data_IF_596293280553
#
_entry.id   IF_596293280553
#
_cell.length_a   1.000
_cell.length_b   1.000
_cell.length_c   1.000
_cell.angle_alpha   90.00
_cell.angle_beta   90.00
_cell.angle_gamma   90.00
#
_symmetry.space_group_name_H-M   'P 1'
#
loop_
_entity.id
_entity.type
_entity.pdbx_description
1 polymer ?
#
# COMPACT_ATOMS: atom_id res chain seq x y z
N UNK A 1 17.69 -27.06 -51.85
CA UNK A 1 18.90 -26.36 -51.50
C UNK A 1 17.90 -25.02 -51.40
N UNK A 2 17.07 -24.19 -50.45
CA UNK A 2 16.49 -23.39 -50.25
C UNK A 2 16.57 -22.92 -48.56
N UNK A 3 17.47 -22.18 -48.59
CA UNK A 3 17.84 -21.22 -47.16
C UNK A 3 16.69 -20.70 -47.13
N UNK A 4 15.91 -20.57 -45.68
CA UNK A 4 14.74 -20.07 -44.91
C UNK A 4 15.65 -19.04 -43.95
N UNK A 5 16.07 -17.85 -44.27
CA UNK A 5 16.82 -17.06 -43.06
C UNK A 5 15.14 -16.59 -42.21
N UNK A 6 14.78 -17.02 -41.78
CA UNK A 6 13.75 -16.30 -40.26
C UNK A 6 14.87 -15.29 -39.76
N UNK A 7 14.52 -13.99 -40.08
CA UNK A 7 14.96 -13.08 -39.09
C UNK A 7 13.85 -13.01 -38.18
N UNK A 8 14.52 -13.14 -37.20
CA UNK A 8 13.64 -12.84 -36.00
C UNK A 8 14.16 -11.33 -35.50
N UNK A 9 13.15 -10.62 -35.71
CA UNK A 9 12.78 -9.33 -35.21
C UNK A 9 12.77 -9.35 -33.94
N UNK A 10 13.37 -8.65 -33.28
CA UNK A 10 13.83 -8.36 -31.93
C UNK A 10 12.83 -7.46 -31.52
N UNK A 11 11.75 -7.70 -31.54
CA UNK A 11 10.55 -7.21 -30.76
C UNK A 11 10.78 -6.87 -29.02
N UNK A 12 11.43 -6.05 -29.06
CA UNK A 12 11.58 -5.47 -27.85
C UNK A 12 10.20 -4.88 -26.23
N UNK A 13 10.30 -6.01 -25.75
CA UNK A 13 9.01 -6.18 -24.90
C UNK A 13 8.67 -4.58 -24.71
N UNK A 14 7.50 -4.07 -24.77
CA UNK A 14 7.18 -2.14 -24.64
C UNK A 14 7.08 -2.54 -23.04
N UNK A 15 7.71 -1.98 -22.67
CA UNK A 15 8.20 -2.36 -20.57
C UNK A 15 6.74 -1.08 -20.40
N UNK A 16 5.64 -1.98 -20.09
CA UNK A 16 4.40 -1.06 -19.60
C UNK A 16 4.79 -0.53 -18.27
N UNK A 17 5.05 0.41 -18.30
CA UNK A 17 5.57 1.37 -16.82
C UNK A 17 4.59 0.57 -15.66
N UNK A 18 5.54 -0.82 -14.95
CA UNK A 18 4.57 -1.75 -13.89
C UNK A 18 5.17 -0.07 -12.78
N UNK A 19 3.37 0.19 -12.58
CA UNK A 19 3.28 1.03 -11.74
C UNK A 19 3.36 1.11 -10.04
N UNK A 20 4.62 1.11 -9.86
CA UNK A 20 5.43 0.90 -8.53
C UNK A 20 4.53 0.49 -7.45
N UNK A 21 4.25 -0.08 -6.26
CA UNK A 21 3.64 0.18 -5.29
C UNK A 21 4.39 1.17 -3.93
N UNK A 22 6.05 1.30 -4.92
CA UNK A 22 6.65 2.63 -4.10
C UNK A 22 5.94 3.81 -4.23
N UNK A 23 4.77 4.17 -5.36
CA UNK A 23 4.64 5.42 -5.18
C UNK A 23 3.37 6.44 -4.16
N UNK A 24 3.09 4.67 -3.70
CA UNK A 24 1.38 4.44 -2.52
C UNK A 24 2.14 4.99 -1.48
N UNK A 25 3.17 4.87 -0.89
CA UNK A 25 3.97 5.15 0.30
C UNK A 25 4.59 6.75 0.31
N UNK A 26 5.19 6.94 -0.48
CA UNK A 26 5.68 8.40 -1.22
C UNK A 26 4.70 9.24 -1.09
N UNK A 27 3.73 8.65 -1.77
CA UNK A 27 2.23 9.33 -1.84
C UNK A 27 1.52 9.99 -0.45
N UNK A 28 1.36 9.11 0.73
CA UNK A 28 0.92 8.99 1.52
C UNK A 28 2.16 9.86 2.83
N UNK A 29 2.88 9.72 2.74
CA UNK A 29 3.89 10.47 3.36
C UNK A 29 4.06 12.19 2.90
N UNK A 30 3.75 12.02 1.50
CA UNK A 30 3.58 13.82 1.41
C UNK A 30 2.84 14.53 1.20
N UNK A 31 1.20 13.83 1.42
CA UNK A 31 -0.09 13.87 1.83
C UNK A 31 0.11 14.30 3.48
N UNK A 32 1.15 13.56 4.24
CA UNK A 32 1.32 13.58 5.69
C UNK A 32 1.60 14.34 6.22
N UNK A 33 2.73 14.93 5.30
CA UNK A 33 3.84 16.60 5.91
C UNK A 33 2.92 17.83 5.69
N UNK A 34 1.74 17.64 5.28
CA UNK A 34 0.52 19.18 4.94
C UNK A 34 0.00 18.71 6.51
N UNK A 35 -0.97 19.99 6.46
CA UNK A 35 -2.14 20.09 7.67
C UNK A 35 -2.40 19.19 7.61
N UNK A 36 -1.93 18.71 8.98
CA UNK A 36 -3.24 17.42 9.91
C UNK A 36 -4.62 17.96 9.20
N UNK A 37 -5.25 16.98 8.63
CA UNK A 37 -7.25 16.99 8.66
C UNK A 37 -7.38 15.81 9.01
N UNK A 38 -8.65 16.74 9.91
CA UNK A 38 -9.61 15.77 10.86
C UNK A 38 -9.72 15.18 10.64
N UNK A 39 -10.45 13.73 11.20
CA UNK A 39 -10.96 12.75 10.75
C UNK A 39 -11.66 12.56 12.29
N UNK A 40 -13.24 12.07 12.01
CA UNK A 40 -14.03 11.51 12.96
C UNK A 40 -13.90 10.13 13.67
N UNK A 41 -13.50 9.82 14.33
CA UNK A 41 -13.64 8.37 14.65
C UNK A 41 -15.24 8.19 15.66
N UNK A 42 -16.05 7.31 14.96
CA UNK A 42 -16.90 6.89 15.86
C UNK A 42 -16.69 5.79 17.04
N UNK A 43 -16.86 6.47 18.10
CA UNK A 43 -16.24 6.19 19.17
C UNK A 43 -16.84 4.27 19.37
N UNK A 44 -17.67 3.69 19.36
CA UNK A 44 -18.89 2.60 19.59
C UNK A 44 -17.94 1.39 18.21
N UNK A 45 -18.09 1.83 17.23
CA UNK A 45 -17.21 1.01 16.13
C UNK A 45 -15.48 1.36 16.13
N UNK A 46 -15.14 2.18 16.60
CA UNK A 46 -13.58 2.47 16.25
C UNK A 46 -13.01 2.59 14.87
N UNK A 47 -14.62 3.15 13.99
CA UNK A 47 -14.06 2.79 12.67
C UNK A 47 -14.00 4.70 12.21
N UNK A 48 -12.96 5.22 11.73
CA UNK A 48 -13.40 6.47 11.35
C UNK A 48 -13.76 7.16 10.14
N UNK A 49 -14.99 7.89 10.46
CA UNK A 49 -16.02 8.36 9.44
C UNK A 49 -16.02 9.82 8.35
N UNK A 50 -16.83 9.84 7.91
CA UNK A 50 -16.51 11.81 7.02
C UNK A 50 -15.27 11.44 5.65
N UNK A 51 -15.16 12.25 5.22
CA UNK A 51 -14.50 12.55 4.01
C UNK A 51 -13.08 12.22 3.76
N UNK A 52 -12.43 12.13 4.70
CA UNK A 52 -11.12 11.74 5.00
C UNK A 52 -10.83 10.36 5.46
N UNK A 53 -11.87 9.41 5.91
CA UNK A 53 -11.63 8.05 6.19
C UNK A 53 -10.98 7.17 5.49
N UNK A 54 -10.98 7.02 4.19
CA UNK A 54 -10.29 6.35 3.67
C UNK A 54 -8.93 6.51 3.06
N UNK A 55 -9.07 8.07 3.35
CA UNK A 55 -7.41 8.10 2.80
C UNK A 55 -6.77 7.90 4.51
N UNK A 56 -7.13 8.09 5.76
CA UNK A 56 -6.77 8.07 6.91
C UNK A 56 -6.87 5.79 7.01
N UNK A 57 -7.27 5.69 6.81
CA UNK A 57 -7.34 3.56 6.48
C UNK A 57 -6.04 3.47 5.97
N UNK A 58 -6.16 4.07 4.21
CA UNK A 58 -4.92 3.81 3.51
C UNK A 58 -3.46 4.18 4.13
N UNK A 59 -3.52 5.21 4.74
CA UNK A 59 -2.29 5.74 5.53
C UNK A 59 -2.03 4.94 6.91
N UNK A 60 -3.21 4.28 7.63
CA UNK A 60 -2.90 3.49 8.82
C UNK A 60 -2.23 2.26 8.21
N UNK A 61 -2.82 1.78 7.32
CA UNK A 61 -2.86 0.70 6.61
C UNK A 61 -1.00 0.47 6.35
N UNK A 62 -0.37 1.41 5.67
CA UNK A 62 0.35 1.57 5.42
C UNK A 62 1.67 1.54 6.43
N UNK A 63 1.36 2.56 7.20
CA UNK A 63 1.91 2.25 8.89
C UNK A 63 2.00 0.98 8.88
N UNK A 64 0.61 -0.20 9.33
CA UNK A 64 1.14 -1.05 9.85
C UNK A 64 1.81 -2.11 9.15
N UNK A 65 2.22 -1.95 7.59
CA UNK A 65 2.83 -3.06 6.93
C UNK A 65 4.61 -2.47 6.99
N UNK A 66 4.56 -1.27 7.51
CA UNK A 66 6.12 -0.54 8.15
C UNK A 66 6.29 -1.62 9.35
N UNK A 67 5.73 -1.61 10.10
CA UNK A 67 5.90 -1.73 12.00
C UNK A 67 5.99 -3.29 11.97
N UNK A 68 4.74 -3.68 11.14
CA UNK A 68 3.90 -5.71 11.83
C UNK A 68 4.93 -6.17 10.55
N UNK A 69 6.14 -6.67 11.20
CA UNK A 69 6.37 -7.79 9.89
C UNK A 69 5.47 -8.78 9.42
N UNK A 70 5.40 -8.84 8.37
CA UNK A 70 4.70 -10.16 7.94
C UNK A 70 4.83 -11.38 8.23
N UNK A 71 5.87 -11.70 8.87
CA UNK A 71 6.37 -13.07 9.60
C UNK A 71 6.27 -12.62 11.17
N UNK A 72 5.64 -12.20 11.00
CA UNK A 72 5.29 -12.49 13.19
C UNK A 72 4.29 -14.06 12.83
N UNK A 73 4.87 -14.56 13.88
CA UNK A 73 4.63 -16.23 13.91
C UNK A 73 2.82 -16.50 14.28
N UNK A 74 2.11 -15.72 15.07
CA UNK A 74 1.09 -15.68 15.00
C UNK A 74 0.33 -14.24 15.63
N UNK A 75 -0.83 -13.91 15.24
CA UNK A 75 -1.22 -12.38 15.76
C UNK A 75 -1.75 -12.72 17.57
N UNK A 76 -1.92 -14.20 17.64
CA UNK A 76 -2.51 -14.94 19.59
C UNK A 76 -1.78 -14.36 20.75
N UNK A 77 -0.18 -13.52 20.39
CA UNK A 77 0.38 -13.05 21.31
C UNK A 77 0.27 -11.75 21.69
N UNK A 78 -0.95 -11.17 20.91
CA UNK A 78 -1.39 -9.61 21.70
C UNK A 78 -1.65 -9.95 23.26
N UNK A 79 -0.67 -9.22 23.82
CA UNK A 79 -1.25 -9.16 25.37
C UNK A 79 -2.46 -8.45 25.74
N UNK A 80 -3.45 -9.12 26.08
CA UNK A 80 -5.10 -8.23 26.44
C UNK A 80 -4.53 -7.98 27.02
N UNK A 81 -4.50 -6.47 27.21
CA UNK A 81 -4.64 -5.07 28.15
C UNK A 81 -5.58 -5.13 29.53
N UNK A 82 -5.52 -5.49 30.36
CA UNK A 82 -6.52 -6.08 31.52
C UNK A 82 -7.59 -4.82 31.18
N UNK A 83 -8.48 -5.31 31.52
CA UNK A 83 -10.01 -4.24 31.75
C UNK A 83 -9.98 -2.86 32.35
#
# INVERSE_FOLDING_TARGET
MAEHHTSLEDEAPTTRPTRGATRLRQLLIRRAKGQKKHVDINVDTRMPSGRYADVFKSYLGMLARERISILTPSFDHVTKADR
#
